data_IF_292603803888
#
_entry.id   IF_292603803888
#
_cell.length_a   1.000
_cell.length_b   1.000
_cell.length_c   1.000
_cell.angle_alpha   90.00
_cell.angle_beta   90.00
_cell.angle_gamma   90.00
#
_symmetry.space_group_name_H-M   'P 1'
#
loop_
_entity.id
_entity.type
_entity.pdbx_description
1 polymer ?
#
# COMPACT_ATOMS: atom_id res chain seq x y z
N UNK A 1 -10.15 9.32 -10.18
CA UNK A 1 -10.37 10.59 -9.07
C UNK A 1 -9.64 9.90 -7.50
N UNK A 2 -9.93 10.96 -7.25
CA UNK A 2 -9.17 11.34 -5.75
C UNK A 2 -9.97 10.73 -4.97
N UNK A 3 -9.77 9.97 -4.01
CA UNK A 3 -10.77 9.24 -3.22
C UNK A 3 -11.05 10.03 -1.92
N UNK A 4 -12.23 10.95 -1.26
CA UNK A 4 -12.74 11.58 -0.09
C UNK A 4 -12.00 10.85 0.84
N UNK A 5 -10.98 11.99 1.92
CA UNK A 5 -10.35 11.56 3.11
C UNK A 5 -11.58 11.51 4.10
N UNK A 6 -11.58 10.10 5.33
CA UNK A 6 -12.43 9.31 6.01
C UNK A 6 -12.90 8.88 5.20
N UNK A 7 -13.47 8.57 3.96
CA UNK A 7 -14.44 7.81 3.48
C UNK A 7 -14.70 6.07 3.58
N UNK A 8 -15.39 5.39 3.38
CA UNK A 8 -15.11 3.86 3.56
C UNK A 8 -14.79 3.38 2.24
N UNK A 9 -14.64 3.92 1.11
CA UNK A 9 -13.09 3.53 -0.06
C UNK A 9 -11.97 4.28 0.42
N UNK A 10 -11.74 5.10 0.78
CA UNK A 10 -10.22 5.07 1.39
C UNK A 10 -9.94 3.85 2.34
N UNK A 11 -10.79 3.80 3.59
CA UNK A 11 -10.63 2.97 4.04
C UNK A 11 -10.34 1.31 3.60
N UNK A 12 -11.53 0.71 2.75
CA UNK A 12 -11.09 -0.42 1.63
C UNK A 12 -9.74 -0.16 1.12
N UNK A 13 -9.48 0.66 0.11
CA UNK A 13 -8.17 1.30 -0.08
C UNK A 13 -6.97 1.23 0.37
N UNK A 14 -6.79 1.69 0.89
CA UNK A 14 -5.93 1.91 2.16
C UNK A 14 -5.65 0.20 2.70
N UNK A 15 -6.59 -0.10 3.41
CA UNK A 15 -6.47 -1.65 4.46
C UNK A 15 -6.09 -2.46 3.00
N UNK A 16 -6.89 -2.69 1.84
CA UNK A 16 -6.22 -3.93 0.85
C UNK A 16 -4.56 -3.36 0.73
N UNK A 17 -3.95 -2.20 0.58
CA UNK A 17 -2.64 -1.69 0.11
C UNK A 17 -1.48 -1.40 1.53
N UNK A 18 -2.33 -2.27 2.90
CA UNK A 18 -1.70 -2.31 3.78
C UNK A 18 -1.39 -4.05 3.64
N UNK A 19 -2.65 -4.68 3.91
CA UNK A 19 -2.66 -6.29 3.24
C UNK A 19 -1.59 -6.53 2.34
N UNK A 20 -1.58 -6.24 0.98
CA UNK A 20 -0.73 -6.57 -0.03
C UNK A 20 0.47 -6.47 0.08
N UNK A 21 0.76 -5.74 0.71
CA UNK A 21 2.29 -5.36 1.36
C UNK A 21 2.77 -6.03 2.32
N UNK A 22 1.94 -6.93 3.05
CA UNK A 22 2.43 -7.88 4.34
C UNK A 22 3.85 -8.38 3.73
N UNK A 23 4.92 -9.12 4.45
CA UNK A 23 5.85 -9.76 4.28
C UNK A 23 6.98 -9.17 2.79
N UNK A 24 6.03 -8.22 2.53
CA UNK A 24 7.01 -7.70 0.85
C UNK A 24 8.19 -6.90 1.74
N UNK A 25 9.51 -6.74 0.85
CA UNK A 25 10.54 -5.78 1.02
C UNK A 25 10.47 -4.46 0.50
N UNK A 26 9.59 -4.33 -0.67
CA UNK A 26 9.32 -2.98 -1.62
C UNK A 26 8.18 -2.58 -0.51
N UNK A 27 7.48 -2.89 0.05
CA UNK A 27 5.87 -2.47 0.59
C UNK A 27 6.78 -1.56 1.98
N UNK A 28 8.49 -1.21 2.50
CA UNK A 28 8.73 -0.73 3.47
C UNK A 28 8.83 0.78 2.82
N UNK A 29 8.95 0.81 1.28
CA UNK A 29 8.87 2.34 0.70
C UNK A 29 7.64 3.01 0.93
N UNK A 30 7.86 4.31 1.33
CA UNK A 30 6.53 5.38 1.40
C UNK A 30 6.02 5.03 0.21
N UNK A 31 4.45 5.12 0.40
CA UNK A 31 3.74 5.11 -0.51
C UNK A 31 3.85 5.77 -1.50
N UNK A 32 3.83 5.41 -3.03
CA UNK A 32 3.91 5.26 -4.24
C UNK A 32 5.43 5.41 -4.90
N UNK A 33 5.95 4.98 -3.99
CA UNK A 33 7.88 5.29 -4.22
C UNK A 33 8.21 4.09 -4.31
N UNK A 34 7.11 2.62 -4.07
CA UNK A 34 7.62 1.51 -4.01
C UNK A 34 8.34 1.36 -5.46
N UNK A 35 9.67 0.66 -5.81
CA UNK A 35 10.33 0.08 -6.73
C UNK A 35 10.79 -1.50 -6.91
N UNK A 36 10.92 -2.02 -7.56
CA UNK A 36 11.93 -3.44 -8.17
C UNK A 36 12.91 -2.76 -9.06
N UNK A 37 13.79 -3.06 -8.08
CA UNK A 37 15.34 -3.25 -9.13
C UNK A 37 15.55 -4.44 -10.26
N UNK A 38 15.63 -4.33 -11.42
CA UNK A 38 16.06 -4.70 -12.51
C UNK A 38 16.99 -6.08 -12.51
N UNK A 39 17.86 -5.86 -11.49
CA UNK A 39 19.80 -5.96 -11.26
C UNK A 39 19.38 -7.53 -10.35
N UNK A 40 18.12 -7.41 -9.18
CA UNK A 40 18.07 -8.60 -8.02
C UNK A 40 17.56 -9.44 -8.81
N UNK A 41 18.20 -10.70 -8.06
CA UNK A 41 17.19 -11.66 -8.49
C UNK A 41 16.55 -12.14 -7.93
N UNK A 42 15.31 -12.71 -7.43
CA UNK A 42 14.24 -13.14 -6.90
C UNK A 42 13.49 -13.86 -7.29
N UNK A 43 12.99 -15.12 -6.57
CA UNK A 43 12.05 -16.02 -6.53
C UNK A 43 11.05 -15.27 -7.35
N UNK A 44 10.96 -16.51 -8.26
CA UNK A 44 9.26 -15.90 -9.26
C UNK A 44 8.44 -15.27 -8.97
N UNK A 45 7.83 -16.57 -7.61
CA UNK A 45 6.68 -16.03 -6.74
C UNK A 45 6.73 -14.74 -5.85
N UNK A 46 8.15 -14.65 -5.66
CA UNK A 46 8.36 -13.26 -5.01
C UNK A 46 8.54 -11.96 -5.78
N UNK A 47 8.97 -12.19 -7.00
CA UNK A 47 8.77 -11.25 -7.89
C UNK A 47 7.55 -11.10 -8.29
N UNK A 48 6.66 -12.03 -8.96
CA UNK A 48 4.97 -11.62 -9.08
C UNK A 48 4.70 -10.89 -7.95
N UNK A 49 4.77 -11.32 -6.82
CA UNK A 49 3.79 -10.67 -6.00
C UNK A 49 4.44 -9.09 -5.22
N UNK A 50 5.58 -8.75 -5.77
CA UNK A 50 6.52 -7.48 -5.61
C UNK A 50 5.94 -6.32 -6.75
N UNK A 51 5.77 -7.00 -7.99
CA UNK A 51 5.31 -6.10 -9.40
C UNK A 51 3.69 -5.95 -8.98
N UNK A 52 3.23 -6.86 -8.53
CA UNK A 52 1.39 -6.49 -8.21
C UNK A 52 1.30 -5.45 -7.23
N UNK A 53 2.50 -5.84 -6.38
CA UNK A 53 2.36 -4.78 -4.88
C UNK A 53 2.95 -2.88 -5.58
N UNK A 54 4.01 -3.29 -6.64
CA UNK A 54 4.69 -1.65 -7.05
C UNK A 54 3.32 -0.93 -8.08
N UNK A 55 2.56 -2.15 -8.37
CA UNK A 55 1.44 -1.44 -9.65
C UNK A 55 0.63 -1.14 -8.58
N UNK A 56 -0.04 -1.81 -7.82
CA UNK A 56 -1.04 -1.14 -6.49
C UNK A 56 -0.66 -0.03 -5.71
N UNK A 57 0.81 0.59 -5.76
CA UNK A 57 0.98 1.80 -4.89
C UNK A 57 1.06 2.59 -5.55
N UNK A 58 1.54 2.53 -6.99
CA UNK A 58 1.14 3.59 -7.94
C UNK A 58 -0.03 4.26 -7.81
N UNK A 59 -0.64 3.32 -8.31
CA UNK A 59 -2.71 2.95 -8.52
C UNK A 59 -2.73 4.11 -6.69
N UNK A 60 -2.89 3.50 -5.81
CA UNK A 60 -3.47 3.57 -4.57
C UNK A 60 -2.59 5.54 -4.67
N UNK A 61 -1.21 5.51 -4.76
CA UNK A 61 -0.76 6.98 -4.38
C UNK A 61 -1.85 8.27 -5.69
N UNK A 62 -2.14 7.55 -6.55
CA UNK A 62 -2.75 9.03 -7.03
C UNK A 62 -4.37 8.86 -6.83
N UNK A 63 -4.54 8.04 -6.13
CA UNK A 63 -5.81 7.59 -5.74
C UNK A 63 -6.13 8.68 -3.93
N UNK A 64 -5.25 8.54 -3.38
CA UNK A 64 -5.07 8.89 -2.01
C UNK A 64 -3.84 9.78 -1.86
N UNK A 65 -4.37 11.02 -2.74
CA UNK A 65 -2.77 12.00 -2.93
C UNK A 65 -2.44 12.36 -1.51
N UNK A 66 -3.43 12.51 -0.40
CA UNK A 66 -3.10 13.18 0.89
C UNK A 66 -2.45 12.22 1.52
N UNK A 67 -2.31 11.24 1.54
CA UNK A 67 -1.16 9.72 1.87
C UNK A 67 0.40 9.41 1.40
N UNK A 68 0.07 9.71 0.20
CA UNK A 68 1.46 9.56 -0.77
C UNK A 68 3.06 10.33 0.23
N UNK A 69 3.71 9.36 -0.06
CA UNK A 69 4.54 10.08 0.99
C UNK A 69 4.88 9.23 2.20
N UNK A 70 3.76 8.93 2.48
CA UNK A 70 4.15 8.53 4.08
C UNK A 70 4.64 6.59 4.25
N UNK A 71 5.32 6.50 5.41
CA UNK A 71 5.27 5.90 4.83
C UNK A 71 4.58 4.22 6.05
N UNK A 72 4.81 2.94 5.61
CA UNK A 72 3.73 2.07 5.81
C UNK A 72 3.33 2.35 7.63
N UNK A 73 4.57 2.38 8.11
CA UNK A 73 4.12 2.03 9.99
C UNK A 73 3.01 3.26 10.22
N UNK A 74 3.18 4.85 9.57
CA UNK A 74 2.08 5.86 9.28
C UNK A 74 1.03 5.40 8.88
N UNK A 75 0.79 5.27 8.59
CA UNK A 75 -0.64 4.54 7.35
C UNK A 75 -1.29 3.77 8.04
N UNK A 76 -0.16 2.20 8.67
CA UNK A 76 -0.66 1.53 10.01
C UNK A 76 -1.36 1.86 10.59
N UNK A 77 -0.79 3.17 11.49
CA UNK A 77 -0.73 4.18 12.60
C UNK A 77 -2.69 4.99 12.19
N UNK A 78 -2.46 5.47 11.00
CA UNK A 78 -3.58 6.41 10.55
C UNK A 78 -4.83 5.75 10.36
N UNK A 79 -4.78 4.55 9.96
CA UNK A 79 -5.84 3.45 9.45
C UNK A 79 -6.67 2.76 11.06
N UNK A 80 -5.49 2.39 11.72
CA UNK A 80 -6.01 2.22 13.54
C UNK A 80 -6.65 3.13 13.76
N UNK A 81 -6.28 4.49 14.04
CA UNK A 81 -7.10 5.50 14.61
C UNK A 81 -8.08 6.02 14.08
N UNK A 82 -8.56 5.70 12.28
CA UNK A 82 -9.66 6.52 12.40
C UNK A 82 -11.08 4.76 12.06
N UNK A 83 -10.09 3.78 11.79
CA UNK A 83 -10.99 2.51 11.92
C UNK A 83 -10.75 1.52 12.40
N UNK A 84 -10.07 1.51 13.41
CA UNK A 84 -10.05 0.30 14.47
C UNK A 84 -8.72 -0.26 13.66
N UNK A 85 -8.60 -1.49 14.47
CA UNK A 85 -7.10 -2.60 14.23
C UNK A 85 -7.32 -3.72 13.11
N UNK A 86 -8.34 -3.96 12.51
CA UNK A 86 -8.79 -4.80 11.72
C UNK A 86 -9.22 -4.50 10.02
N UNK A 87 -8.31 -4.70 9.42
CA UNK A 87 -7.61 -4.83 8.28
C UNK A 87 -9.33 -5.05 7.16
N UNK A 88 -10.07 -4.92 6.04
CA UNK A 88 -11.13 -5.43 5.18
C UNK A 88 -11.28 -6.49 5.24
N UNK A 89 -11.71 -7.18 5.89
CA UNK A 89 -11.91 -8.64 5.05
C UNK A 89 -12.14 -8.67 3.42
N UNK A 90 -11.33 -9.15 2.35
CA UNK A 90 -11.38 -8.86 0.48
C UNK A 90 -12.90 -8.86 0.42
#
# INVERSE_FOLDING_TARGET
MSIEPGSDEERRLLGRWIKKGQGLIVAGSPMGESYLDPNVKRDPEVHRVSEEYVMLDRDVAQQLPHLKGRFRYELEKYFRDHWGPYLPKD
#
